data_IF_317311278515
#
_entry.id   IF_317311278515
#
_cell.length_a   1.000
_cell.length_b   1.000
_cell.length_c   1.000
_cell.angle_alpha   90.00
_cell.angle_beta   90.00
_cell.angle_gamma   90.00
#
_symmetry.space_group_name_H-M   'P 1'
#
loop_
_entity.id
_entity.type
_entity.pdbx_description
1 polymer ?
#
# COMPACT_ATOMS: atom_id res chain seq x y z
N UNK A 1 -7.84 8.72 -29.00
CA UNK A 1 -6.63 7.78 -27.48
C UNK A 1 -5.59 8.63 -27.20
N UNK A 2 -5.30 8.64 -25.55
CA UNK A 2 -4.29 8.93 -25.50
C UNK A 2 -2.90 8.53 -25.98
N UNK A 3 -2.01 9.31 -26.32
CA UNK A 3 -0.44 8.81 -26.89
C UNK A 3 0.18 8.50 -25.76
N UNK A 4 0.31 7.78 -24.84
CA UNK A 4 1.06 7.71 -23.86
C UNK A 4 2.65 8.30 -23.92
N UNK A 5 3.13 7.89 -25.13
CA UNK A 5 4.80 7.83 -25.32
C UNK A 5 4.60 8.91 -26.18
N UNK A 6 4.32 9.58 -26.54
CA UNK A 6 4.22 10.90 -27.12
C UNK A 6 4.22 11.97 -25.82
N UNK A 7 3.06 11.96 -25.20
CA UNK A 7 3.15 12.50 -23.48
C UNK A 7 4.39 12.55 -22.70
N UNK A 8 4.37 11.25 -22.73
CA UNK A 8 5.93 11.14 -22.18
C UNK A 8 7.31 11.53 -22.29
N UNK A 9 7.70 11.32 -23.93
CA UNK A 9 8.40 12.47 -24.60
C UNK A 9 8.20 13.96 -24.08
N UNK A 10 7.15 14.17 -24.56
CA UNK A 10 6.94 15.95 -24.59
C UNK A 10 7.78 16.32 -22.88
N UNK A 11 7.35 15.48 -22.40
CA UNK A 11 6.99 15.98 -20.59
C UNK A 11 8.46 15.53 -20.00
N UNK A 12 9.19 14.74 -20.60
CA UNK A 12 10.75 14.86 -20.30
C UNK A 12 11.56 15.73 -20.86
N UNK A 13 11.04 16.36 -21.92
CA UNK A 13 11.88 17.51 -22.75
C UNK A 13 11.18 18.70 -21.87
N UNK A 14 9.99 19.01 -21.37
CA UNK A 14 9.46 19.69 -20.60
C UNK A 14 10.35 19.94 -18.81
N UNK A 15 10.43 18.70 -18.92
CA UNK A 15 11.33 18.23 -17.00
C UNK A 15 12.76 19.10 -17.15
N UNK A 16 13.15 18.74 -18.24
CA UNK A 16 14.52 18.96 -18.38
C UNK A 16 14.53 20.67 -18.80
N UNK A 17 14.20 21.03 -19.24
CA UNK A 17 13.93 22.71 -19.20
C UNK A 17 13.75 23.26 -18.24
N UNK A 18 12.69 23.05 -16.96
CA UNK A 18 12.40 23.30 -16.03
C UNK A 18 11.16 24.45 -15.98
N UNK A 19 10.72 24.71 -16.86
CA UNK A 19 10.12 26.30 -16.99
C UNK A 19 8.56 25.51 -17.06
N UNK A 20 7.50 26.36 -16.09
CA UNK A 20 6.08 25.90 -15.75
C UNK A 20 5.63 25.72 -16.69
N UNK A 21 5.98 26.62 -17.79
CA UNK A 21 4.66 26.87 -19.01
C UNK A 21 5.32 25.89 -19.89
N UNK A 22 6.54 25.13 -20.00
CA UNK A 22 6.71 24.27 -20.82
C UNK A 22 6.53 22.96 -20.33
N UNK A 23 6.18 22.37 -18.72
CA UNK A 23 5.52 21.49 -18.31
C UNK A 23 3.71 21.49 -18.20
N UNK A 24 3.56 22.66 -17.70
CA UNK A 24 1.80 22.70 -18.37
C UNK A 24 1.41 22.55 -19.57
N UNK A 25 2.29 22.78 -20.93
CA UNK A 25 2.16 22.42 -22.07
C UNK A 25 2.17 21.37 -22.70
N UNK A 26 3.18 20.27 -22.31
CA UNK A 26 3.56 19.23 -22.26
C UNK A 26 2.29 18.36 -21.84
N UNK A 27 1.75 19.13 -20.25
CA UNK A 27 0.25 18.02 -19.98
C UNK A 27 -0.45 18.26 -20.65
N UNK A 28 -0.83 19.31 -21.44
CA UNK A 28 -1.92 19.59 -22.57
C UNK A 28 -2.59 17.84 -22.38
N UNK A 29 -1.19 17.16 -23.10
CA UNK A 29 -1.90 16.23 -23.95
C UNK A 29 -2.95 14.89 -22.86
N UNK A 30 -2.76 15.30 -21.60
CA UNK A 30 -3.71 14.73 -20.83
C UNK A 30 -5.45 15.35 -20.67
N UNK A 31 -5.30 16.43 -21.35
CA UNK A 31 -6.62 17.24 -21.81
C UNK A 31 -7.43 15.97 -22.94
N UNK A 32 -6.52 15.18 -23.83
CA UNK A 32 -7.13 14.09 -24.66
C UNK A 32 -7.88 13.14 -23.74
N UNK A 33 -7.42 12.97 -22.93
CA UNK A 33 -7.72 11.66 -21.88
C UNK A 33 -9.19 11.95 -20.79
N UNK A 34 -10.17 11.81 -21.41
CA UNK A 34 -11.31 12.26 -20.96
C UNK A 34 -11.65 11.82 -19.21
N UNK A 35 -11.30 10.89 -18.76
CA UNK A 35 -11.30 10.30 -17.61
C UNK A 35 -10.67 11.46 -16.41
N UNK A 36 -9.80 12.03 -17.03
CA UNK A 36 -8.61 13.00 -16.12
C UNK A 36 -9.51 14.29 -16.33
N UNK A 37 -9.93 14.75 -17.43
CA UNK A 37 -10.49 15.81 -17.75
C UNK A 37 -12.08 16.02 -17.18
N UNK A 38 -12.49 15.15 -16.94
CA UNK A 38 -13.81 14.74 -16.51
C UNK A 38 -13.77 14.68 -14.61
N UNK A 39 -12.54 14.78 -14.06
CA UNK A 39 -12.07 14.42 -12.47
C UNK A 39 -12.85 13.22 -12.21
N UNK A 40 -12.64 11.75 -13.24
CA UNK A 40 -13.65 11.26 -13.07
C UNK A 40 -12.45 9.73 -12.35
N UNK A 41 -13.19 8.81 -11.76
CA UNK A 41 -12.75 7.41 -11.11
C UNK A 41 -11.66 7.02 -12.06
N UNK A 42 -10.34 7.27 -11.84
CA UNK A 42 -9.35 6.23 -12.57
C UNK A 42 -9.53 4.81 -12.20
N UNK A 43 -9.53 4.22 -12.57
CA UNK A 43 -8.67 3.05 -12.32
C UNK A 43 -7.47 2.79 -12.28
N UNK A 44 -7.02 2.26 -11.42
CA UNK A 44 -5.79 1.94 -10.76
C UNK A 44 -4.73 1.12 -11.91
N UNK A 45 -5.18 0.52 -12.81
CA UNK A 45 -4.61 0.42 -14.06
C UNK A 45 -3.81 1.53 -14.45
N UNK A 46 -4.76 2.57 -14.88
CA UNK A 46 -4.57 3.36 -15.54
C UNK A 46 -3.72 4.43 -15.07
N UNK A 47 -3.28 4.67 -13.20
CA UNK A 47 -3.16 5.17 -12.61
C UNK A 47 -1.51 4.94 -12.68
N UNK A 48 -1.51 3.04 -12.11
CA UNK A 48 0.03 2.78 -12.55
C UNK A 48 0.84 3.20 -13.67
N UNK A 49 -0.18 2.77 -14.87
CA UNK A 49 0.62 2.62 -15.95
C UNK A 49 0.96 3.98 -16.95
N UNK A 50 0.13 5.44 -16.01
CA UNK A 50 0.01 6.69 -17.04
C UNK A 50 0.49 7.27 -15.89
N UNK A 51 -0.19 7.31 -14.85
CA UNK A 51 0.61 8.37 -13.86
C UNK A 51 1.38 8.41 -13.14
N UNK A 52 2.07 7.21 -12.88
CA UNK A 52 3.10 7.43 -12.24
C UNK A 52 4.23 7.31 -12.91
N UNK A 53 4.61 6.74 -14.16
CA UNK A 53 5.18 7.25 -14.66
C UNK A 53 5.79 8.59 -15.70
N UNK A 54 4.27 10.04 -15.63
CA UNK A 54 4.47 10.94 -15.91
C UNK A 54 4.91 11.59 -14.70
N UNK A 55 4.01 11.64 -13.34
CA UNK A 55 4.79 11.80 -11.92
C UNK A 55 6.21 11.15 -11.70
N UNK A 56 7.01 10.13 -12.24
CA UNK A 56 8.17 10.34 -11.88
C UNK A 56 9.21 11.25 -12.98
N UNK A 57 8.81 11.55 -13.88
CA UNK A 57 9.59 12.47 -14.77
C UNK A 57 9.38 14.16 -13.69
N UNK A 58 8.32 14.64 -13.84
CA UNK A 58 8.14 15.63 -12.63
C UNK A 58 8.80 15.56 -11.43
N UNK A 59 9.70 14.51 -10.73
CA UNK A 59 10.31 14.00 -9.67
C UNK A 59 11.74 14.57 -10.17
N UNK A 60 12.17 15.26 -11.49
CA UNK A 60 13.74 16.03 -11.79
C UNK A 60 14.02 17.09 -10.81
N UNK A 61 14.93 17.30 -10.55
CA UNK A 61 15.32 18.15 -9.59
C UNK A 61 15.39 19.97 -10.23
N UNK A 62 14.91 19.84 -11.50
CA UNK A 62 14.46 21.37 -13.08
C UNK A 62 13.32 21.50 -12.56
N UNK A 63 12.68 20.70 -12.22
CA UNK A 63 11.17 21.00 -11.94
C UNK A 63 10.74 21.43 -10.59
N UNK A 64 10.35 23.14 -10.74
CA UNK A 64 10.19 23.75 -9.68
C UNK A 64 9.32 23.34 -8.75
N UNK A 65 9.90 23.44 -7.58
CA UNK A 65 9.33 23.09 -6.09
C UNK A 65 7.88 23.83 -5.96
N UNK A 66 7.87 25.18 -6.40
CA UNK A 66 6.39 25.77 -6.66
C UNK A 66 5.17 25.31 -7.76
N UNK A 67 5.86 24.30 -8.51
CA UNK A 67 5.17 23.94 -9.83
C UNK A 67 4.15 22.81 -9.14
N UNK A 68 5.38 21.57 -7.93
CA UNK A 68 4.39 20.71 -7.50
C UNK A 68 3.98 21.08 -6.44
N UNK A 69 4.05 22.20 -5.51
CA UNK A 69 3.07 22.40 -4.56
C UNK A 69 1.64 22.79 -5.79
N UNK A 70 1.61 23.67 -6.34
CA UNK A 70 0.82 23.57 -7.09
C UNK A 70 -0.42 22.46 -8.01
N UNK A 71 0.63 21.41 -8.19
CA UNK A 71 -0.35 20.30 -8.77
C UNK A 71 -0.62 19.43 -7.65
N UNK A 72 -0.37 19.89 -6.05
CA UNK A 72 -0.64 18.73 -5.05
C UNK A 72 -2.24 19.70 -4.20
N UNK A 73 -2.12 20.70 -4.53
CA UNK A 73 -3.35 21.94 -4.52
C UNK A 73 -4.30 21.23 -5.90
N UNK A 74 -4.13 20.99 -7.08
CA UNK A 74 -4.97 20.94 -8.71
C UNK A 74 -6.13 20.56 -7.89
N UNK A 75 -7.05 21.63 -8.88
CA UNK A 75 -8.72 20.75 -8.56
C UNK A 75 -8.36 19.31 -9.05
N UNK A 76 -8.25 18.83 -9.84
CA UNK A 76 -8.16 17.85 -10.55
C UNK A 76 -7.71 16.59 -9.91
N UNK A 77 -7.69 15.08 -9.87
CA UNK A 77 -7.09 14.31 -9.14
C UNK A 77 -6.22 13.65 -9.67
N UNK A 78 -6.15 14.22 -10.89
CA UNK A 78 -4.86 13.72 -11.49
C UNK A 78 -3.30 14.22 -11.11
N UNK A 79 -4.00 15.37 -11.29
CA UNK A 79 -2.71 16.34 -10.99
C UNK A 79 -2.24 16.03 -9.52
N UNK A 80 -3.45 15.76 -8.49
CA UNK A 80 -2.70 15.34 -6.84
C UNK A 80 -2.09 14.18 -7.07
N UNK A 81 -1.86 13.39 -7.92
CA UNK A 81 -2.17 12.27 -8.21
C UNK A 81 -0.15 12.59 -8.95
N UNK A 82 -0.07 12.68 -9.70
CA UNK A 82 1.29 13.40 -10.27
C UNK A 82 2.46 13.85 -9.29
N UNK A 83 1.74 15.27 -8.70
CA UNK A 83 2.29 15.69 -7.44
C UNK A 83 2.71 14.68 -6.15
N UNK A 84 1.94 13.85 -5.92
CA UNK A 84 2.08 12.60 -4.71
C UNK A 84 3.23 11.62 -5.37
N UNK A 85 3.18 11.36 -6.86
CA UNK A 85 4.38 10.48 -7.26
C UNK A 85 5.76 11.23 -7.62
N UNK A 86 5.38 12.74 -7.27
CA UNK A 86 6.84 13.61 -8.15
C UNK A 86 7.43 13.99 -6.26
N UNK A 87 6.62 13.74 -5.30
CA UNK A 87 6.96 14.30 -4.05
C UNK A 87 7.40 13.16 -3.34
N UNK A 88 6.93 11.64 -3.32
CA UNK A 88 7.19 10.97 -2.75
C UNK A 88 9.23 10.70 -3.25
N UNK A 89 9.25 10.58 -5.00
CA UNK A 89 10.17 10.29 -5.11
C UNK A 89 11.43 11.55 -4.77
N UNK A 90 11.01 12.85 -4.45
CA UNK A 90 11.88 13.82 -3.95
C UNK A 90 12.44 13.74 -2.35
N UNK A 91 11.48 13.05 -1.62
CA UNK A 91 11.33 12.83 -0.32
C UNK A 91 12.47 11.83 -0.08
N UNK A 92 12.18 10.62 -0.52
CA UNK A 92 12.98 9.39 -1.31
C UNK A 92 14.77 9.85 -1.38
N UNK A 93 15.02 11.01 -1.83
CA UNK A 93 15.94 11.69 -2.30
C UNK A 93 16.77 12.34 -1.29
N UNK A 94 15.93 12.45 -0.14
CA UNK A 94 16.89 13.56 0.95
C UNK A 94 16.03 14.67 1.23
N UNK A 95 14.56 14.89 0.44
CA UNK A 95 13.73 16.38 0.48
C UNK A 95 12.84 16.10 1.77
N UNK A 96 13.19 16.14 3.07
CA UNK A 96 12.20 15.72 4.08
C UNK A 96 10.82 16.66 3.79
N UNK A 97 10.95 18.44 3.49
CA UNK A 97 10.52 18.71 3.41
C UNK A 97 9.05 18.85 2.70
N UNK A 98 8.96 17.64 2.37
CA UNK A 98 7.59 17.16 2.01
C UNK A 98 6.87 16.48 2.66
N UNK A 99 7.28 15.88 3.63
CA UNK A 99 6.11 15.03 4.53
C UNK A 99 5.09 15.57 5.09
N UNK A 100 4.98 16.59 5.37
CA UNK A 100 3.65 17.01 5.19
C UNK A 100 2.48 17.26 4.41
N UNK A 101 2.94 17.67 2.97
CA UNK A 101 2.39 17.78 1.98
C UNK A 101 2.28 16.30 1.68
N UNK A 102 3.19 15.28 1.45
CA UNK A 102 2.57 13.88 1.00
C UNK A 102 1.62 12.75 2.56
N UNK A 103 1.78 13.85 3.77
CA UNK A 103 0.78 13.33 4.74
C UNK A 103 -0.56 13.76 4.45
N UNK A 104 -0.38 14.80 3.75
CA UNK A 104 -1.95 15.42 2.95
C UNK A 104 -2.53 14.47 2.09
N UNK A 105 -1.27 14.10 0.95
CA UNK A 105 -2.17 13.53 -0.22
C UNK A 105 -2.07 11.82 0.29
N UNK A 106 -1.55 11.33 1.31
CA UNK A 106 -2.13 9.99 1.72
C UNK A 106 -3.50 10.15 2.53
N UNK A 107 -4.07 11.17 2.82
CA UNK A 107 -5.16 11.36 3.40
C UNK A 107 -6.22 12.10 2.68
N UNK A 108 -6.08 11.96 0.70
CA UNK A 108 -6.79 12.81 -0.16
C UNK A 108 -8.26 11.65 -0.02
N UNK A 109 -9.06 12.44 -0.44
CA UNK A 109 -10.48 11.93 -0.60
C UNK A 109 -10.61 10.84 -1.91
N UNK A 110 -9.56 11.26 -2.71
CA UNK A 110 -9.76 10.63 -4.18
C UNK A 110 -8.70 9.40 -3.89
N UNK A 111 -8.79 8.39 -4.23
CA UNK A 111 -8.64 7.21 -3.80
C UNK A 111 -7.45 6.62 -4.80
N UNK A 112 -7.26 7.70 -5.87
CA UNK A 112 -5.96 7.41 -6.75
C UNK A 112 -4.99 7.98 -7.19
N UNK A 113 -5.25 9.07 -5.70
CA UNK A 113 -4.14 9.83 -5.21
C UNK A 113 -3.37 9.42 -4.52
N UNK A 114 -4.19 8.43 -3.60
CA UNK A 114 -4.09 7.59 -2.35
C UNK A 114 -2.96 6.72 -3.19
N UNK A 115 -3.60 5.94 -4.30
CA UNK A 115 -2.93 4.61 -5.01
C UNK A 115 -1.72 5.04 -5.53
N UNK A 116 -1.89 6.18 -5.97
CA UNK A 116 -0.57 6.92 -7.23
C UNK A 116 0.57 6.78 -6.07
N UNK A 117 0.60 7.47 -4.77
CA UNK A 117 0.97 7.76 -3.71
C UNK A 117 1.46 6.23 -2.81
N UNK A 118 0.85 5.50 -2.93
CA UNK A 118 1.32 3.98 -1.91
C UNK A 118 1.83 3.42 -3.38
N UNK A 119 2.09 3.49 -4.58
CA UNK A 119 2.56 2.79 -5.25
C UNK A 119 4.10 3.38 -5.42
N UNK A 120 4.07 4.64 -5.95
CA UNK A 120 5.31 5.00 -6.05
C UNK A 120 6.40 4.98 -4.58
N UNK A 121 5.47 4.84 -3.25
CA UNK A 121 6.03 4.92 -2.28
C UNK A 121 6.61 3.62 -1.87
N UNK A 122 5.76 2.31 -2.59
CA UNK A 122 6.39 1.05 -2.70
C UNK A 122 7.06 0.90 -3.43
N UNK A 123 7.43 1.04 -4.64
CA UNK A 123 7.89 0.89 -6.12
C UNK A 123 9.46 1.25 -5.74
N UNK A 124 9.67 2.63 -4.89
CA UNK A 124 10.48 3.10 -5.05
C UNK A 124 11.26 3.36 -3.53
N UNK A 125 10.49 3.10 -2.29
CA UNK A 125 11.14 3.65 -0.99
C UNK A 125 12.03 1.71 -0.52
N UNK A 126 12.64 1.19 -1.58
CA UNK A 126 13.56 0.17 -1.51
C UNK A 126 14.70 0.33 -1.40
N UNK A 127 15.35 -0.67 -0.98
CA UNK A 127 17.24 -0.46 -0.46
C UNK A 127 17.57 0.66 -0.09
N UNK A 128 18.35 1.54 -0.60
CA UNK A 128 18.84 2.75 0.53
C UNK A 128 17.75 3.86 0.57
N UNK A 129 17.04 3.84 -0.16
CA UNK A 129 15.28 4.48 0.54
C UNK A 129 14.55 3.77 1.52
N UNK A 130 14.80 2.47 2.09
CA UNK A 130 14.33 1.94 2.93
C UNK A 130 13.71 2.54 4.01
N UNK A 131 15.28 3.01 4.66
CA UNK A 131 14.55 4.49 6.27
C UNK A 131 13.85 5.12 5.93
N UNK A 132 13.99 5.94 4.91
CA UNK A 132 12.75 6.84 4.14
C UNK A 132 11.02 6.74 4.09
N UNK A 133 11.37 5.24 3.65
CA UNK A 133 9.89 5.13 3.44
C UNK A 133 9.46 4.22 4.77
N UNK A 134 9.93 3.87 5.10
CA UNK A 134 9.58 3.29 6.77
C UNK A 134 9.65 4.50 7.80
N UNK A 135 10.55 5.41 7.90
CA UNK A 135 9.35 6.93 8.66
C UNK A 135 8.60 7.05 8.32
N UNK A 136 8.31 7.57 7.00
CA UNK A 136 7.10 7.66 7.03
C UNK A 136 5.41 6.80 7.21
N UNK A 137 6.06 5.25 6.69
CA UNK A 137 5.00 4.38 7.09
C UNK A 137 4.91 4.28 8.33
N UNK A 138 5.50 4.30 9.61
CA UNK A 138 5.66 4.42 10.96
C UNK A 138 4.92 5.46 11.23
N UNK A 139 4.84 7.11 10.82
CA UNK A 139 4.18 8.40 10.60
C UNK A 139 2.97 8.14 10.18
N UNK A 140 2.48 7.16 9.51
CA UNK A 140 1.08 7.22 8.69
C UNK A 140 0.51 6.05 9.33
N UNK A 141 0.96 5.21 9.82
CA UNK A 141 0.58 3.88 10.77
C UNK A 141 0.39 4.49 12.54
N UNK A 142 0.70 5.61 12.84
CA UNK A 142 -0.14 5.92 13.99
C UNK A 142 -1.63 6.84 13.84
N UNK A 143 -2.25 6.05 14.57
CA UNK A 143 -4.14 6.29 15.17
C UNK A 143 -4.43 7.51 14.85
N UNK A 144 -3.34 9.01 15.62
CA UNK A 144 -3.93 10.09 14.89
C UNK A 144 -4.08 10.39 13.90
N UNK A 145 -3.22 10.20 12.86
CA UNK A 145 -3.58 10.69 11.33
C UNK A 145 -4.59 10.33 10.56
N UNK A 146 -5.34 9.00 11.28
CA UNK A 146 -6.71 8.70 11.15
C UNK A 146 -6.46 7.84 9.60
N UNK A 147 -7.72 6.75 9.17
CA UNK A 147 -7.77 5.76 8.80
C UNK A 147 -7.43 5.66 7.25
N UNK A 148 -7.41 6.34 6.55
CA UNK A 148 -6.98 6.73 4.82
C UNK A 148 -5.74 7.28 5.10
N UNK A 149 -5.40 7.69 5.47
CA UNK A 149 -3.64 8.07 5.86
C UNK A 149 -2.97 6.60 6.18
N UNK A 150 -3.55 5.58 7.09
CA UNK A 150 -3.21 4.51 7.03
C UNK A 150 -3.07 3.27 6.40
N UNK A 151 -4.42 3.51 5.33
CA UNK A 151 -5.01 2.64 4.80
C UNK A 151 -3.85 3.02 2.94
N UNK A 152 -3.27 4.39 2.83
CA UNK A 152 -2.10 4.60 1.83
C UNK A 152 -1.02 3.97 2.73
N UNK A 153 -0.55 3.76 3.81
CA UNK A 153 0.47 3.51 4.42
C UNK A 153 0.20 2.11 4.36
N UNK A 154 -0.45 1.12 4.20
CA UNK A 154 -0.52 -0.26 4.14
C UNK A 154 -0.03 -0.77 3.24
N UNK A 155 -1.21 0.19 1.94
CA UNK A 155 -1.10 -0.35 0.39
C UNK A 155 0.35 -0.47 -0.06
N UNK A 156 1.33 0.60 0.50
CA UNK A 156 2.52 0.71 0.51
C UNK A 156 3.75 -0.31 0.76
N UNK A 157 2.91 -0.38 2.23
CA UNK A 157 3.46 -2.07 2.96
C UNK A 157 3.47 -2.81 2.54
N UNK A 158 2.64 -3.33 1.84
CA UNK A 158 1.73 -4.64 0.69
C UNK A 158 3.50 -4.79 -0.10
N UNK A 159 3.28 -3.66 -1.12
CA UNK A 159 4.46 -3.61 -1.94
C UNK A 159 6.27 -3.62 -0.86
N UNK A 160 6.27 -3.30 -0.20
CA UNK A 160 7.43 -3.12 0.47
C UNK A 160 7.75 -4.91 1.05
N UNK A 161 6.78 -5.27 1.93
CA UNK A 161 6.85 -6.23 2.47
C UNK A 161 7.10 -7.48 1.14
N UNK A 162 7.38 -7.85 -0.17
CA UNK A 162 8.37 -8.82 -0.53
C UNK A 162 9.81 -8.73 -0.71
N UNK A 163 10.88 -7.53 -0.45
CA UNK A 163 11.94 -7.18 -0.12
C UNK A 163 11.69 -7.27 0.92
N UNK A 164 11.41 -6.80 2.28
CA UNK A 164 11.24 -6.44 3.42
C UNK A 164 10.27 -6.97 4.52
N UNK A 165 10.25 -8.61 4.47
CA UNK A 165 8.89 -8.92 5.26
C UNK A 165 8.65 -8.48 6.85
N UNK A 166 10.29 -9.15 7.56
CA UNK A 166 10.47 -8.42 9.13
C UNK A 166 10.33 -7.20 9.16
N UNK A 167 10.92 -6.30 8.21
CA UNK A 167 11.06 -4.95 8.80
C UNK A 167 9.29 -4.49 8.75
N UNK A 168 8.73 -4.99 7.39
CA UNK A 168 7.28 -4.34 7.50
C UNK A 168 6.31 -5.29 8.78
N UNK A 169 6.63 -6.33 9.43
CA UNK A 169 5.97 -7.15 10.03
C UNK A 169 6.21 -6.25 11.24
N UNK A 170 7.47 -5.57 12.02
CA UNK A 170 7.39 -4.81 12.68
C UNK A 170 6.96 -3.58 12.55
N UNK A 171 6.59 -2.73 11.95
CA UNK A 171 5.75 -1.83 11.71
C UNK A 171 4.45 -1.92 11.76
N UNK A 172 4.23 -3.27 10.92
CA UNK A 172 2.22 -3.57 11.21
C UNK A 172 1.97 -3.96 12.49
N UNK A 173 3.00 -4.52 13.40
CA UNK A 173 2.79 -4.82 14.49
C UNK A 173 2.67 -3.59 16.16
N UNK A 174 3.05 -2.54 15.62
CA UNK A 174 2.55 -1.26 16.58
C UNK A 174 0.91 -0.91 16.09
N UNK A 175 0.50 -1.36 15.31
CA UNK A 175 -0.87 -1.29 15.05
C UNK A 175 -2.25 -1.60 16.55
N UNK A 176 -2.78 -0.70 16.56
CA UNK A 176 -3.75 -0.87 18.49
C UNK A 176 -4.69 -2.02 17.40
N UNK A 177 -5.23 -2.53 18.11
CA UNK A 177 -7.13 -3.50 18.41
C UNK A 177 -8.11 -2.32 17.14
N UNK A 178 -8.43 -1.34 17.80
CA UNK A 178 -9.02 -0.14 17.32
C UNK A 178 -8.83 -0.28 15.74
N UNK A 179 -7.36 0.32 15.15
CA UNK A 179 -6.93 -0.13 13.70
C UNK A 179 -7.23 -1.22 13.27
N UNK A 180 -6.74 -2.38 13.61
CA UNK A 180 -6.75 -3.64 12.88
C UNK A 180 -8.29 -3.69 12.90
N UNK A 181 -9.55 -3.46 13.72
CA UNK A 181 -10.55 -3.64 13.45
C UNK A 181 -11.03 -2.53 12.37
N UNK A 182 -10.74 -1.96 11.94
CA UNK A 182 -11.17 -0.73 11.22
C UNK A 182 -12.15 -1.40 9.40
N UNK A 183 -12.64 -1.01 9.30
CA UNK A 183 -13.21 -0.73 7.74
C UNK A 183 -12.02 -0.88 6.80
N UNK A 184 -11.96 0.27 6.68
CA UNK A 184 -10.79 0.69 5.51
C UNK A 184 -9.46 0.58 5.70
N UNK A 185 -9.07 -0.08 6.64
CA UNK A 185 -7.64 -0.54 7.01
C UNK A 185 -7.83 -2.04 7.14
N UNK A 186 -8.19 -2.79 6.98
CA UNK A 186 -9.11 -4.60 6.82
C UNK A 186 -8.22 -4.99 5.64
N UNK A 187 -8.99 -4.70 5.17
CA UNK A 187 -8.35 -5.15 3.19
C UNK A 187 -6.91 -4.83 2.97
N UNK A 188 -6.62 -3.74 3.36
CA UNK A 188 -5.19 -3.52 2.91
C UNK A 188 -4.00 -3.88 3.91
N UNK A 189 -4.17 -4.02 5.34
CA UNK A 189 -4.11 -4.70 6.13
C UNK A 189 -3.74 -6.09 5.89
N UNK A 190 -4.63 -6.60 5.51
CA UNK A 190 -4.66 -8.44 5.07
C UNK A 190 -3.90 -8.21 4.01
N UNK A 191 -4.21 -7.91 3.10
CA UNK A 191 -2.76 -7.91 1.85
C UNK A 191 -1.20 -7.31 2.40
N UNK A 192 -1.31 -6.79 3.17
CA UNK A 192 0.15 -6.70 3.54
C UNK A 192 0.67 -7.90 4.53
N UNK A 193 -0.29 -8.15 5.53
CA UNK A 193 0.25 -9.38 5.99
C UNK A 193 0.51 -10.60 4.99
N UNK A 194 -0.15 -10.83 3.89
CA UNK A 194 -0.11 -11.72 3.09
C UNK A 194 0.83 -11.80 1.98
N UNK A 195 1.44 -10.51 2.16
CA UNK A 195 2.51 -10.38 1.43
C UNK A 195 3.98 -10.98 2.33
N UNK A 196 3.40 -10.45 3.57
CA UNK A 196 4.67 -10.68 4.69
C UNK A 196 4.47 -12.33 4.93
N UNK A 197 3.56 -13.11 4.94
CA UNK A 197 3.59 -14.43 4.91
C UNK A 197 4.24 -15.40 3.51
N UNK A 198 3.87 -14.50 2.33
CA UNK A 198 4.38 -14.77 1.56
C UNK A 198 5.78 -15.19 1.27
N UNK A 199 6.33 -13.80 1.17
CA UNK A 199 7.96 -13.82 0.99
C UNK A 199 8.56 -13.67 2.29
N UNK A 200 7.88 -14.05 3.72
CA UNK A 200 9.26 -14.10 5.01
C UNK A 200 9.47 -15.24 5.48
N UNK A 201 10.53 -15.78 6.27
CA UNK A 201 11.63 -16.69 6.47
C UNK A 201 10.82 -17.52 7.58
N UNK A 202 10.10 -18.67 8.05
CA UNK A 202 9.69 -19.21 8.89
C UNK A 202 9.60 -19.08 10.37
N UNK A 203 10.48 -18.37 10.66
CA UNK A 203 10.57 -16.97 11.81
C UNK A 203 9.78 -15.71 11.38
N UNK A 204 9.71 -15.44 11.02
CA UNK A 204 8.45 -14.33 10.04
C UNK A 204 7.17 -14.93 10.18
N UNK A 205 6.96 -16.21 9.78
CA UNK A 205 5.49 -16.65 9.49
C UNK A 205 5.32 -17.05 11.33
N UNK A 206 6.19 -17.25 11.72
CA UNK A 206 5.80 -17.68 13.18
C UNK A 206 5.48 -16.45 13.77
N UNK A 207 6.33 -15.20 14.44
CA UNK A 207 6.11 -14.14 14.35
C UNK A 207 4.61 -13.75 13.93
N UNK A 208 4.01 -13.49 12.28
CA UNK A 208 3.17 -13.42 11.62
C UNK A 208 1.78 -14.02 13.12
N UNK A 209 2.02 -15.23 13.12
CA UNK A 209 1.05 -16.10 13.18
C UNK A 209 0.93 -15.23 15.04
N UNK A 210 1.55 -15.28 15.98
CA UNK A 210 2.00 -14.94 17.53
C UNK A 210 1.53 -13.52 17.04
N UNK A 211 1.48 -12.51 16.17
CA UNK A 211 0.79 -11.70 15.84
C UNK A 211 -0.84 -11.20 15.85
N UNK A 212 -1.10 -11.97 14.62
CA UNK A 212 -2.32 -12.20 14.66
C UNK A 212 -3.15 -12.99 15.47
N UNK A 213 -2.42 -13.88 16.66
CA UNK A 213 -3.31 -14.64 17.85
C UNK A 213 -3.55 -13.98 18.78
N UNK A 214 -2.04 -12.69 18.87
CA UNK A 214 -2.64 -11.16 20.13
C UNK A 214 -3.94 -10.49 19.33
N UNK A 215 -3.42 -10.34 18.23
CA UNK A 215 -4.73 -8.99 17.99
C UNK A 215 -6.17 -9.94 18.44
N UNK A 216 -6.03 -11.48 18.13
CA UNK A 216 -7.49 -11.79 18.21
C UNK A 216 -7.76 -11.98 19.52
N UNK A 217 -7.19 -11.92 20.34
CA UNK A 217 -7.13 -11.76 22.43
C UNK A 217 -7.42 -10.32 22.10
N UNK A 218 -6.77 -9.37 21.95
CA UNK A 218 -7.17 -7.96 22.05
C UNK A 218 -8.10 -7.47 22.00
N UNK A 219 -8.72 -8.22 20.45
CA UNK A 219 -9.66 -7.03 20.02
C UNK A 219 -11.14 -7.84 20.34
N UNK A 220 -11.35 -8.65 21.06
CA UNK A 220 -12.18 -9.58 22.05
C UNK A 220 -12.82 -10.72 20.39
N UNK A 221 -12.10 -11.29 19.64
CA UNK A 221 -12.32 -12.22 18.56
C UNK A 221 -13.09 -10.95 17.02
N UNK A 222 -13.34 -9.91 17.42
CA UNK A 222 -13.16 -8.90 16.17
C UNK A 222 -12.41 -9.05 15.07
N UNK A 223 -11.00 -9.34 14.89
CA UNK A 223 -9.96 -9.58 14.83
C UNK A 223 -10.31 -10.98 13.62
N UNK A 224 -11.13 -11.83 13.99
CA UNK A 224 -11.19 -12.69 13.22
C UNK A 224 -11.36 -12.97 12.06
N UNK A 225 -12.38 -11.76 11.40
CA UNK A 225 -12.33 -11.80 9.61
C UNK A 225 -11.17 -11.35 9.23
N UNK A 226 -10.00 -10.82 10.00
CA UNK A 226 -8.64 -10.14 9.49
C UNK A 226 -7.78 -11.45 9.76
N UNK A 227 -8.02 -12.17 10.51
CA UNK A 227 -6.98 -13.71 10.38
C UNK A 227 -7.19 -14.46 9.48
N UNK A 228 -9.06 -14.83 8.74
CA UNK A 228 -9.15 -15.43 8.56
C UNK A 228 -9.49 -15.01 6.80
N UNK A 229 -8.47 -14.28 6.58
CA UNK A 229 -8.36 -13.59 5.45
C UNK A 229 -6.64 -13.17 4.89
N UNK A 230 -6.16 -13.43 6.10
CA UNK A 230 -4.67 -13.61 5.78
C UNK A 230 -4.02 -15.17 5.72
N UNK A 231 -4.90 -16.23 6.35
CA UNK A 231 -4.99 -17.29 6.07
C UNK A 231 -5.06 -18.19 5.00
N UNK A 232 -4.32 -17.12 3.74
CA UNK A 232 -4.99 -18.11 2.40
C UNK A 232 -4.21 -18.98 2.36
N UNK A 233 -4.29 -20.34 0.96
CA UNK A 233 -4.46 -21.23 0.69
C UNK A 233 -2.76 -21.62 0.54
N UNK A 234 -1.73 -20.55 0.41
CA UNK A 234 -0.70 -20.61 0.24
C UNK A 234 0.06 -20.85 1.34
N UNK A 235 -0.41 -19.89 2.71
CA UNK A 235 0.14 -19.88 3.66
C UNK A 235 -0.35 -21.53 4.38
N UNK A 236 -1.49 -22.07 4.18
CA UNK A 236 -2.06 -23.14 4.78
C UNK A 236 -0.77 -24.11 4.10
N UNK A 237 -0.42 -23.96 3.07
CA UNK A 237 0.74 -25.24 2.94
C UNK A 237 2.00 -24.90 3.87
N UNK A 238 2.32 -23.71 3.63
CA UNK A 238 3.84 -23.67 4.18
C UNK A 238 3.68 -23.89 5.95
N UNK A 239 2.97 -23.50 6.70
CA UNK A 239 2.14 -23.23 7.62
C UNK A 239 1.59 -24.11 8.62
N UNK A 240 1.48 -25.13 8.08
CA UNK A 240 -0.10 -26.05 8.57
C UNK A 240 -0.42 -25.80 9.96
N UNK A 241 0.83 -26.24 10.80
CA UNK A 241 0.64 -26.03 12.54
C UNK A 241 -0.25 -24.90 12.91
N UNK A 242 0.29 -23.58 12.32
CA UNK A 242 0.46 -22.43 12.56
C UNK A 242 -0.70 -21.77 12.30
N UNK A 243 -1.43 -22.40 11.09
CA UNK A 243 -2.45 -22.18 10.55
C UNK A 243 -3.49 -22.91 11.37
N UNK A 244 -3.55 -23.90 11.56
CA UNK A 244 -4.44 -24.82 12.35
C UNK A 244 -4.70 -23.99 13.81
N UNK A 245 -3.80 -24.02 14.52
CA UNK A 245 -3.65 -23.23 15.84
C UNK A 245 -4.55 -21.81 15.76
N UNK A 246 -4.21 -21.08 14.86
CA UNK A 246 -5.26 -19.75 14.58
C UNK A 246 -6.47 -20.09 14.37
N UNK A 247 -6.39 -20.90 13.49
CA UNK A 247 -8.49 -21.43 13.26
C UNK A 247 -9.30 -21.90 14.74
N UNK A 248 -8.00 -22.68 15.40
CA UNK A 248 -8.34 -23.16 16.98
C UNK A 248 -8.74 -21.83 17.90
N UNK A 249 -7.57 -21.19 17.88
CA UNK A 249 -8.21 -19.48 18.33
C UNK A 249 -9.57 -19.05 17.81
N UNK A 250 -9.93 -18.72 16.51
CA UNK A 250 -10.92 -18.12 16.05
C UNK A 250 -11.80 -19.05 16.26
N UNK A 251 -12.34 -20.10 16.43
CA UNK A 251 -13.56 -21.07 16.95
C UNK A 251 -13.49 -20.51 18.72
N UNK A 252 -12.68 -20.66 19.31
CA UNK A 252 -12.83 -20.28 20.89
C UNK A 252 -13.09 -18.78 21.00
N UNK A 253 -12.70 -17.82 20.32
CA UNK A 253 -13.73 -16.95 20.14
C UNK A 253 -14.76 -16.43 19.33
N UNK A 254 -15.57 -17.42 19.26
CA UNK A 254 -16.99 -17.44 18.81
C UNK A 254 -16.67 -17.18 17.20
N UNK A 255 -16.09 -16.40 16.88
CA UNK A 255 -15.56 -16.00 15.57
C UNK A 255 -16.23 -16.37 13.65
N UNK A 256 -16.22 -18.02 14.11
CA UNK A 256 -16.61 -18.61 12.52
C UNK A 256 -17.08 -20.13 12.97
N UNK A 257 -18.05 -20.47 13.17
CA UNK A 257 -18.39 -21.87 13.67
C UNK A 257 -18.28 -23.21 12.51
N UNK A 258 -18.74 -22.61 11.09
CA UNK A 258 -18.86 -23.08 10.01
C UNK A 258 -17.84 -22.80 8.90
N UNK A 259 -16.86 -22.14 8.64
CA UNK A 259 -15.70 -21.76 7.96
C UNK A 259 -14.87 -22.95 8.01
N UNK A 260 -14.62 -23.43 9.64
CA UNK A 260 -13.45 -23.80 10.00
C UNK A 260 -12.97 -25.32 9.18
N UNK A 261 -14.45 -26.18 9.40
CA UNK A 261 -14.27 -27.81 9.19
C UNK A 261 -14.01 -27.98 7.55
N UNK A 262 -14.51 -27.34 6.63
CA UNK A 262 -14.06 -27.29 5.22
C UNK A 262 -12.25 -27.09 5.30
N UNK A 263 -11.95 -26.05 5.38
CA UNK A 263 -10.63 -25.82 5.88
C UNK A 263 -9.61 -26.30 6.29
N UNK A 264 -9.92 -26.65 7.67
CA UNK A 264 -9.27 -27.92 8.17
C UNK A 264 -9.28 -29.19 7.04
N UNK A 265 -9.90 -29.97 6.90
CA UNK A 265 -9.60 -31.09 6.10
C UNK A 265 -8.82 -30.49 4.78
N UNK A 266 -9.30 -29.31 4.13
CA UNK A 266 -8.01 -28.77 2.90
C UNK A 266 -6.87 -28.83 3.82
N UNK A 267 -6.51 -28.27 4.56
CA UNK A 267 -5.22 -27.53 5.11
C UNK A 267 -4.12 -29.04 5.86
N UNK A 268 -5.26 -29.87 6.28
CA UNK A 268 -4.52 -31.51 6.73
C UNK A 268 -4.11 -32.14 5.58
N UNK A 269 -5.31 -32.35 4.16
CA UNK A 269 -4.64 -33.10 3.34
C UNK A 269 -3.51 -32.37 2.22
N UNK A 270 -3.59 -30.97 2.22
CA UNK A 270 -2.19 -30.33 1.55
C UNK A 270 -1.32 -30.50 2.48
N UNK A 271 -1.19 -30.54 3.81
CA UNK A 271 0.06 -30.65 4.54
C UNK A 271 0.57 -32.53 4.50
N UNK A 272 -0.50 -33.28 3.90
CA UNK A 272 0.12 -34.78 4.28
C UNK A 272 -0.24 -34.84 5.57
N UNK A 273 -0.69 -34.49 6.39
CA UNK A 273 -1.38 -34.62 7.69
C UNK A 273 -2.37 -35.50 8.24
N UNK A 274 -2.93 -36.40 7.21
CA UNK A 274 -3.89 -37.26 7.19
C UNK A 274 -3.09 -38.88 7.73
N UNK A 275 -3.24 -39.15 8.88
CA UNK A 275 -2.60 -40.46 8.86
C UNK A 275 -3.53 -41.40 8.30
N UNK A 276 -2.59 -42.53 7.68
CA UNK A 276 -3.36 -43.72 7.27
C UNK A 276 -3.83 -44.24 8.08
N UNK A 277 -5.78 -44.10 8.30
CA UNK A 277 -6.37 -44.86 9.42
C UNK A 277 -6.48 -46.62 9.04
#
# INVERSE_FOLDING_TARGET
>A
MLDRDALLIDLKGAARIGSPEALDLALEGLAAWKAFTANARLASEDVARVLVPLGEVLAAPTVPAAYLRSLAEHPLAGGRALAAVALTLRYLRGEAAWSALLTRLAGDRRAEVRFALATSLGQHGRDEHFPAAAALLKAWLDPARGPRVGQTALQAAAVLAQPYPRQVLSLLARLTPAQVVHPEVQRPLAEALKQVGAFGTDEDKTALAQLLARWLQESGGEAARLVLQVLHAGWARQAPEQTLALLDAVEATGGASRLSRRTRAFIRRAAGMESER
#
